data_IF_056984671513
#
_entry.id   IF_056984671513
#
_cell.length_a   1.000
_cell.length_b   1.000
_cell.length_c   1.000
_cell.angle_alpha   90.00
_cell.angle_beta   90.00
_cell.angle_gamma   90.00
#
_symmetry.space_group_name_H-M   'P 1'
#
loop_
_entity.id
_entity.type
_entity.pdbx_description
1 polymer ?
#
# COMPACT_ATOMS: atom_id res chain seq x y z
N UNK A 1 -0.93 9.11 -5.10
CA UNK A 1 -0.63 8.09 -5.57
C UNK A 1 0.16 7.25 -4.37
N UNK A 2 0.37 6.15 -4.45
CA UNK A 2 0.74 5.49 -3.30
C UNK A 2 1.92 4.09 -3.83
N UNK A 3 2.93 3.91 -3.38
CA UNK A 3 3.60 2.77 -3.52
C UNK A 3 3.54 1.46 -2.60
N UNK A 4 1.91 0.51 -3.37
CA UNK A 4 1.83 -0.19 -2.90
C UNK A 4 2.50 -1.60 -3.55
N UNK A 5 2.58 -2.31 -2.59
CA UNK A 5 3.25 -4.02 -2.52
C UNK A 5 2.31 -4.38 -2.19
N UNK A 6 1.38 -5.42 -2.95
CA UNK A 6 0.36 -6.89 -2.61
C UNK A 6 1.05 -7.59 -1.73
N UNK A 7 2.28 -8.04 -1.89
CA UNK A 7 3.03 -9.12 -1.34
C UNK A 7 3.44 -8.82 -0.13
N UNK A 8 3.81 -7.48 0.16
CA UNK A 8 3.99 -7.10 1.75
C UNK A 8 2.52 -6.80 2.39
N UNK A 9 1.67 -6.52 2.09
CA UNK A 9 0.65 -6.54 2.58
C UNK A 9 -0.25 -7.73 2.80
N UNK A 10 0.60 -8.96 1.78
CA UNK A 10 -0.12 -10.20 2.70
C UNK A 10 0.73 -10.66 3.62
N UNK A 11 2.17 -10.34 3.83
CA UNK A 11 3.28 -10.99 4.94
C UNK A 11 3.12 -10.17 5.77
N UNK A 12 2.36 -8.93 6.06
CA UNK A 12 1.66 -7.93 6.66
C UNK A 12 0.48 -8.87 7.38
N UNK A 13 -0.76 -9.05 6.58
CA UNK A 13 -1.94 -9.87 6.90
C UNK A 13 -1.52 -11.16 7.90
N UNK A 14 -0.12 -12.06 7.38
CA UNK A 14 -0.24 -13.11 8.23
C UNK A 14 0.97 -13.22 9.21
N UNK A 15 1.33 -11.71 9.83
CA UNK A 15 1.87 -11.08 10.85
C UNK A 15 3.29 -11.81 11.22
N UNK A 16 4.04 -11.76 9.66
CA UNK A 16 5.27 -11.90 9.42
C UNK A 16 5.79 -10.37 9.79
N UNK A 17 7.15 -11.03 10.89
CA UNK A 17 7.94 -9.77 11.48
C UNK A 17 8.86 -9.29 9.92
N UNK A 18 8.01 -7.60 9.76
CA UNK A 18 9.27 -7.08 8.46
C UNK A 18 10.52 -5.95 8.85
N UNK A 19 11.49 -6.39 7.99
CA UNK A 19 12.32 -5.53 7.80
C UNK A 19 12.15 -4.85 6.88
N UNK A 20 12.16 -2.75 6.96
CA UNK A 20 12.47 -2.33 5.77
C UNK A 20 13.48 -0.89 6.00
N UNK A 21 14.18 -0.94 4.84
CA UNK A 21 15.03 0.96 5.07
C UNK A 21 14.27 1.63 5.52
N UNK A 22 14.48 2.79 5.99
CA UNK A 22 14.15 4.08 6.63
C UNK A 22 14.68 4.56 5.01
N UNK A 23 13.03 5.68 5.11
CA UNK A 23 13.18 6.56 3.45
C UNK A 23 14.33 7.04 2.91
N UNK A 24 15.24 7.70 3.52
CA UNK A 24 16.94 7.91 3.55
C UNK A 24 17.54 7.28 2.80
N UNK A 25 17.44 5.82 3.76
CA UNK A 25 18.37 5.24 3.26
C UNK A 25 17.82 4.24 1.82
N UNK A 26 16.67 4.03 1.98
CA UNK A 26 16.33 3.12 0.94
C UNK A 26 16.24 4.11 -0.59
N UNK A 27 16.30 5.59 -0.32
CA UNK A 27 16.99 6.62 -1.18
C UNK A 27 18.24 6.67 -1.59
N UNK A 28 19.16 6.47 -0.75
CA UNK A 28 20.55 6.34 -0.90
C UNK A 28 21.07 5.06 -1.40
N UNK A 29 20.05 3.85 -1.35
CA UNK A 29 20.66 2.67 -1.92
C UNK A 29 20.15 2.49 -3.11
N UNK A 30 19.45 3.52 -3.52
CA UNK A 30 19.00 3.87 -5.02
C UNK A 30 17.90 2.68 -5.73
N UNK A 31 17.29 2.37 -4.12
CA UNK A 31 16.25 0.66 -4.62
C UNK A 31 14.79 1.26 -5.13
N UNK A 32 14.72 2.02 -5.24
CA UNK A 32 13.36 3.15 -5.50
C UNK A 32 13.43 2.90 -6.79
N UNK A 33 13.57 1.62 -7.60
CA UNK A 33 13.26 1.83 -9.16
C UNK A 33 11.93 1.51 -9.89
N UNK A 34 11.69 1.66 -11.06
CA UNK A 34 10.52 1.42 -11.50
C UNK A 34 9.30 2.00 -10.58
N UNK A 35 9.09 3.37 -10.41
CA UNK A 35 8.40 4.19 -10.15
C UNK A 35 7.11 4.98 -10.20
N UNK A 36 7.51 5.43 -11.70
CA UNK A 36 7.67 6.45 -12.61
C UNK A 36 7.10 5.61 -14.12
N UNK A 37 6.00 6.20 -14.35
CA UNK A 37 5.11 6.10 -16.09
C UNK A 37 6.02 6.21 -16.99
N UNK A 38 7.25 6.93 -17.00
CA UNK A 38 8.56 7.45 -17.73
C UNK A 38 9.95 6.11 -17.66
N UNK A 39 9.67 5.53 -15.95
CA UNK A 39 10.64 4.34 -16.17
C UNK A 39 10.32 3.39 -17.04
N UNK A 40 11.95 2.99 -17.75
CA UNK A 40 11.88 1.99 -18.32
C UNK A 40 11.05 0.55 -18.20
N UNK A 41 10.52 0.29 -17.37
CA UNK A 41 9.80 -0.84 -17.46
C UNK A 41 8.38 -0.20 -17.30
N UNK A 42 7.67 0.45 -17.25
CA UNK A 42 6.37 0.97 -17.79
C UNK A 42 6.27 1.34 -19.07
N UNK A 43 5.24 1.40 -19.74
CA UNK A 43 5.33 2.09 -21.00
C UNK A 43 6.22 2.83 -21.88
N UNK A 44 6.97 2.01 -22.08
CA UNK A 44 8.41 2.15 -22.49
C UNK A 44 8.19 3.41 -23.67
N UNK A 45 9.63 4.36 -23.47
CA UNK A 45 9.95 5.02 -24.06
C UNK A 45 9.06 6.38 -24.43
N UNK A 46 8.23 6.46 -24.76
CA UNK A 46 7.07 7.45 -24.99
C UNK A 46 6.41 8.58 -24.62
N UNK A 47 6.53 8.22 -23.21
CA UNK A 47 6.53 9.05 -22.28
C UNK A 47 7.04 10.14 -21.73
N UNK A 48 7.17 11.16 -22.06
CA UNK A 48 8.06 12.50 -21.42
C UNK A 48 7.22 12.76 -20.11
N UNK A 49 8.44 13.39 -19.17
CA UNK A 49 7.75 14.30 -17.95
C UNK A 49 6.69 15.76 -18.70
N UNK A 50 7.09 15.81 -19.64
CA UNK A 50 5.60 17.23 -19.86
C UNK A 50 5.17 16.82 -20.68
N UNK A 51 4.98 15.83 -21.04
CA UNK A 51 3.79 15.00 -21.63
C UNK A 51 2.54 14.52 -20.28
N UNK A 52 2.77 14.81 -18.71
CA UNK A 52 2.08 14.29 -18.19
C UNK A 52 1.34 15.84 -17.32
N UNK A 53 0.10 15.13 -17.49
CA UNK A 53 -1.27 16.01 -17.00
C UNK A 53 -0.37 17.07 -15.97
N UNK A 54 -0.82 18.07 -16.15
CA UNK A 54 -0.44 19.23 -15.11
C UNK A 54 -1.23 19.06 -13.72
N UNK A 55 -0.55 19.42 -12.77
CA UNK A 55 -1.02 19.58 -11.26
C UNK A 55 -2.25 19.99 -11.40
N UNK A 56 -3.49 19.67 -10.83
CA UNK A 56 -5.09 20.19 -10.89
C UNK A 56 -4.69 20.80 -9.70
N UNK A 57 -4.74 22.56 -9.61
CA UNK A 57 -5.55 23.56 -8.95
C UNK A 57 -5.66 23.30 -7.27
N UNK A 58 -6.72 22.13 -7.23
CA UNK A 58 -7.07 21.62 -5.87
C UNK A 58 -6.56 20.65 -5.17
N UNK A 59 -4.87 20.25 -5.93
CA UNK A 59 -4.42 19.37 -5.68
C UNK A 59 -3.27 20.01 -4.34
N UNK A 60 -3.37 18.93 -3.00
CA UNK A 60 -1.94 19.96 -2.19
C UNK A 60 -1.08 19.32 -1.80
N UNK A 61 -0.78 18.79 -2.62
CA UNK A 61 0.67 17.55 -3.04
C UNK A 61 1.68 18.81 -3.56
N UNK A 62 2.71 18.55 -3.39
CA UNK A 62 4.02 19.64 -3.42
C UNK A 62 4.49 19.09 -4.65
N UNK A 63 4.35 18.06 -4.99
CA UNK A 63 5.68 17.44 -5.97
C UNK A 63 4.20 16.70 -7.16
N UNK A 64 5.02 16.49 -8.40
CA UNK A 64 4.42 15.48 -9.27
C UNK A 64 5.09 13.95 -8.39
N UNK A 65 3.88 12.71 -8.56
CA UNK A 65 4.75 11.46 -8.54
C UNK A 65 5.41 10.72 -9.87
N UNK A 66 5.66 11.65 -10.66
CA UNK A 66 6.25 11.84 -12.24
C UNK A 66 7.73 12.43 -11.45
N UNK A 67 7.51 13.33 -11.01
CA UNK A 67 8.91 14.22 -10.50
C UNK A 67 10.10 13.35 -10.34
N UNK A 68 10.95 13.25 -11.32
CA UNK A 68 12.60 12.74 -10.75
C UNK A 68 13.68 13.67 -11.56
N UNK A 69 12.97 14.82 -11.04
CA UNK A 69 14.26 16.23 -11.26
C UNK A 69 14.35 16.45 -9.21
N UNK A 70 13.51 16.58 -8.38
CA UNK A 70 13.11 17.15 -7.62
C UNK A 70 13.67 15.74 -6.50
N UNK A 71 14.88 16.43 -5.93
CA UNK A 71 15.28 15.02 -5.05
C UNK A 71 14.21 14.90 -4.08
N UNK A 72 13.54 15.90 -3.38
CA UNK A 72 12.47 15.63 -2.16
C UNK A 72 11.07 14.84 -2.66
N UNK A 73 11.14 14.99 -4.16
CA UNK A 73 10.10 13.73 -4.46
C UNK A 73 9.90 12.69 -3.77
N UNK A 74 11.29 12.34 -4.30
CA UNK A 74 11.17 10.80 -3.86
C UNK A 74 10.78 10.80 -2.29
N UNK A 75 11.19 10.87 -1.63
CA UNK A 75 10.83 10.75 -0.04
C UNK A 75 9.64 11.41 0.54
N UNK A 76 9.33 12.07 -0.16
CA UNK A 76 7.83 12.81 -0.03
C UNK A 76 6.66 12.03 -0.56
N UNK A 77 6.69 11.07 -1.77
CA UNK A 77 6.05 10.25 -2.26
C UNK A 77 6.23 8.83 -1.43
N UNK A 78 7.26 8.28 -1.20
CA UNK A 78 7.70 7.11 -0.43
C UNK A 78 7.10 7.00 0.73
N UNK A 79 7.01 8.08 1.82
CA UNK A 79 5.60 8.20 2.96
C UNK A 79 4.83 7.43 2.95
N UNK A 80 4.54 7.60 2.06
CA UNK A 80 2.91 7.14 1.51
C UNK A 80 2.71 5.58 1.33
N UNK A 81 3.66 4.64 1.19
CA UNK A 81 3.90 3.49 1.24
C UNK A 81 3.28 2.72 1.98
N UNK A 82 3.02 1.28 1.72
CA UNK A 82 2.24 0.73 2.95
C UNK A 82 3.09 0.52 3.87
N UNK A 83 4.32 -0.12 3.87
CA UNK A 83 5.24 -0.49 4.82
C UNK A 83 5.95 0.55 5.55
N UNK A 84 5.76 1.91 5.45
CA UNK A 84 5.68 3.04 5.90
C UNK A 84 4.46 3.50 7.14
N UNK A 85 3.33 3.22 6.26
CA UNK A 85 2.00 3.40 6.74
C UNK A 85 1.38 1.97 8.02
N UNK A 86 2.01 0.88 7.66
CA UNK A 86 1.56 0.08 8.66
C UNK A 86 2.51 -0.06 9.68
N UNK A 87 1.37 -0.46 10.97
CA UNK A 87 2.23 -0.20 12.48
C UNK A 87 3.24 -1.84 12.85
N UNK A 88 3.84 -1.83 13.57
CA UNK A 88 4.90 -2.93 14.02
C UNK A 88 5.70 -3.09 12.75
N UNK A 89 6.01 -3.11 11.65
CA UNK A 89 6.90 -3.23 10.73
C UNK A 89 8.25 -2.14 10.58
N UNK A 90 9.48 -2.78 11.14
CA UNK A 90 10.71 -2.45 11.81
C UNK A 90 11.66 -1.85 10.93
N UNK A 91 12.17 -0.28 10.96
CA UNK A 91 12.78 0.28 10.06
C UNK A 91 13.90 0.72 10.06
N UNK A 92 15.17 0.28 9.52
CA UNK A 92 16.42 -0.02 9.47
C UNK A 92 17.13 1.12 8.99
N UNK A 93 18.31 2.02 9.51
CA UNK A 93 18.97 3.19 9.08
C UNK A 93 20.48 2.67 8.17
N UNK A 94 20.93 1.39 8.21
CA UNK A 94 22.55 0.94 7.85
C UNK A 94 22.25 -0.81 8.18
N UNK A 95 23.25 -1.00 7.05
CA UNK A 95 23.44 -2.62 7.57
C UNK A 95 23.32 -3.03 8.96
N UNK A 96 24.13 -2.46 9.26
CA UNK A 96 24.73 -2.32 10.95
C UNK A 96 23.16 -2.81 11.59
N UNK A 97 22.74 -1.50 11.28
CA UNK A 97 21.49 -1.75 12.20
C UNK A 97 20.34 -2.51 11.95
N UNK A 98 20.45 -3.02 10.53
CA UNK A 98 19.50 -4.34 10.21
C UNK A 98 20.05 -5.53 11.26
N UNK A 99 21.36 -5.46 11.16
CA UNK A 99 21.69 -6.68 11.72
C UNK A 99 21.53 -7.17 13.64
N UNK A 100 21.63 -5.17 14.14
CA UNK A 100 21.21 -5.12 15.13
C UNK A 100 19.99 -5.40 15.77
N UNK A 101 18.97 -5.29 15.18
CA UNK A 101 17.61 -5.49 14.72
C UNK A 101 17.06 -7.00 14.74
N UNK A 102 17.72 -7.50 13.67
CA UNK A 102 17.99 -9.14 13.62
C UNK A 102 17.63 -9.54 14.95
N UNK A 103 19.08 -9.42 15.73
CA UNK A 103 19.77 -10.19 16.61
C UNK A 103 18.96 -9.48 17.72
N UNK A 104 18.08 -8.36 18.26
CA UNK A 104 17.66 -7.92 19.37
C UNK A 104 15.99 -7.92 19.55
N UNK A 105 15.34 -7.55 18.12
CA UNK A 105 14.09 -8.02 17.70
C UNK A 105 13.20 -9.08 18.67
N UNK A 106 12.69 -9.15 19.50
CA UNK A 106 11.91 -10.05 20.23
C UNK A 106 10.44 -10.17 18.53
N UNK A 107 10.67 -11.14 18.27
CA UNK A 107 9.83 -11.54 16.78
C UNK A 107 8.76 -11.96 17.02
N UNK A 108 8.44 -12.47 18.06
CA UNK A 108 7.30 -13.04 18.46
C UNK A 108 6.11 -12.31 18.63
N UNK A 109 6.93 -11.44 19.42
CA UNK A 109 6.20 -10.13 19.91
C UNK A 109 5.52 -9.18 18.82
N UNK A 110 6.51 -9.17 18.01
CA UNK A 110 6.22 -8.14 16.61
C UNK A 110 5.04 -9.03 15.93
N UNK A 111 5.08 -10.18 15.39
CA UNK A 111 4.00 -11.10 15.11
C UNK A 111 2.12 -10.86 16.11
N UNK A 112 2.77 -10.82 17.15
CA UNK A 112 1.19 -10.66 17.93
C UNK A 112 0.79 -9.32 17.79
N UNK A 113 1.75 -8.70 18.06
CA UNK A 113 1.33 -7.36 17.61
C UNK A 113 0.59 -6.75 16.29
N UNK A 114 1.48 -7.06 15.47
CA UNK A 114 0.69 -7.14 13.86
C UNK A 114 -0.57 -8.03 13.65
N UNK A 115 -0.78 -9.23 14.05
CA UNK A 115 -2.00 -9.57 14.11
C UNK A 115 -3.29 -9.09 14.95
N UNK A 116 -2.99 -8.53 15.99
CA UNK A 116 -3.91 -8.07 16.99
C UNK A 116 -4.41 -6.51 16.09
N UNK A 117 -3.14 -5.72 15.72
CA UNK A 117 -3.79 -4.52 14.41
C UNK A 117 -4.51 -5.48 13.82
N UNK A 118 -4.01 -6.06 12.45
CA UNK A 118 -4.81 -6.59 11.56
C UNK A 118 -6.44 -7.29 12.08
N UNK A 119 -6.64 -7.60 12.98
CA UNK A 119 -8.32 -7.90 14.07
C UNK A 119 -8.71 -6.65 13.83
N UNK A 120 -7.96 -5.97 14.31
CA UNK A 120 -8.78 -4.47 14.97
C UNK A 120 -8.96 -3.53 13.39
N UNK A 121 -8.09 -3.69 12.21
CA UNK A 121 -8.52 -2.77 11.18
C UNK A 121 -9.12 -3.65 10.27
N UNK A 122 -9.85 -4.60 10.13
CA UNK A 122 -10.66 -5.71 9.84
C UNK A 122 -12.07 -4.79 10.51
N UNK A 123 -12.54 -4.74 12.06
CA UNK A 123 -13.36 -4.11 12.18
C UNK A 123 -13.50 -2.98 11.99
N UNK A 124 -12.63 -1.81 11.72
CA UNK A 124 -12.83 -0.42 11.42
C UNK A 124 -13.37 -0.66 9.83
N UNK A 125 -11.98 -1.46 9.08
CA UNK A 125 -12.58 -1.22 7.40
C UNK A 125 -13.96 -1.56 7.07
N UNK A 126 -14.43 -2.42 8.16
CA UNK A 126 -16.26 -3.02 7.90
C UNK A 126 -16.70 -1.99 7.75
N UNK A 127 -16.68 -1.56 9.33
CA UNK A 127 -17.67 -0.34 9.33
C UNK A 127 -17.42 0.76 8.52
N UNK A 128 -16.44 1.14 8.06
CA UNK A 128 -15.92 2.25 7.42
C UNK A 128 -17.04 1.91 5.75
N UNK A 129 -17.00 0.95 5.46
CA UNK A 129 -17.02 0.08 4.29
C UNK A 129 -18.76 -0.12 4.06
N UNK A 130 -19.68 -0.46 5.07
CA UNK A 130 -21.06 -0.62 5.52
C UNK A 130 -21.37 1.09 5.53
N UNK A 131 -20.80 2.03 6.17
CA UNK A 131 -21.15 3.20 5.69
C UNK A 131 -21.24 3.70 4.49
N UNK A 132 -19.56 3.64 3.61
CA UNK A 132 -20.01 3.92 2.40
C UNK A 132 -21.33 2.89 1.68
N UNK A 133 -21.62 1.90 1.76
CA UNK A 133 -22.54 1.06 0.81
C UNK A 133 -23.74 1.60 2.19
N UNK A 134 -24.30 1.93 2.53
CA UNK A 134 -25.55 2.92 3.22
C UNK A 134 -25.63 3.52 2.59
N UNK A 135 -24.40 4.82 1.84
CA UNK A 135 -24.75 5.87 1.41
C UNK A 135 -25.38 5.66 -0.27
N UNK A 136 -24.93 4.62 -0.62
CA UNK A 136 -25.15 3.74 -2.27
C UNK A 136 -25.91 2.87 -2.47
N UNK A 137 -26.41 2.47 -1.41
CA UNK A 137 -27.96 1.66 -1.32
C UNK A 137 -29.59 2.47 -1.38
N UNK A 138 -29.01 3.78 -1.94
CA UNK A 138 -30.49 4.78 -2.45
C UNK A 138 -30.70 4.14 -3.81
N UNK A 139 -29.56 3.44 -4.41
CA UNK A 139 -29.77 2.78 -5.49
C UNK A 139 -30.21 1.48 -5.61
N UNK A 140 -31.28 0.98 -6.42
CA UNK A 140 -31.56 -0.58 -5.99
C UNK A 140 -29.99 -1.97 -6.65
N UNK A 141 -29.26 -1.36 -5.96
CA UNK A 141 -28.03 -2.69 -5.66
C UNK A 141 -28.36 -3.60 -4.97
N UNK A 142 -28.12 -4.89 -5.26
CA UNK A 142 -28.06 -6.30 -4.24
C UNK A 142 -26.51 -6.29 -3.74
N UNK A 143 -26.26 -5.31 -2.14
CA UNK A 143 -25.31 -5.43 -1.75
C UNK A 143 -25.24 -6.72 -0.34
N UNK A 144 -24.28 -7.27 -0.96
CA UNK A 144 -24.28 -8.44 0.55
C UNK A 144 -23.93 -8.01 1.98
N UNK A 145 -24.34 -8.43 2.71
CA UNK A 145 -24.02 -8.34 4.36
C UNK A 145 -23.28 -8.32 4.94
N UNK A 146 -22.36 -9.25 3.89
CA UNK A 146 -20.64 -9.44 5.12
C UNK A 146 -19.84 -10.04 4.03
N UNK A 147 -18.69 -9.94 4.40
CA UNK A 147 -17.78 -10.25 3.43
C UNK A 147 -17.87 -11.73 2.85
N UNK A 148 -17.92 -12.85 3.96
CA UNK A 148 -18.16 -14.03 3.47
C UNK A 148 -19.19 -14.76 2.65
N UNK A 149 -20.47 -13.77 2.63
CA UNK A 149 -21.69 -13.68 1.89
C UNK A 149 -21.26 -13.03 0.55
N UNK A 150 -20.70 -12.17 0.70
CA UNK A 150 -20.23 -11.58 -0.82
C UNK A 150 -18.99 -12.40 -1.63
N UNK A 151 -17.83 -13.04 -1.31
CA UNK A 151 -17.22 -14.22 -1.79
C UNK A 151 -17.92 -15.51 -2.31
N UNK A 152 -18.93 -15.45 -0.79
CA UNK A 152 -19.57 -16.50 -1.86
C UNK A 152 -20.54 -16.50 -3.08
N UNK A 153 -21.10 -15.33 -2.76
CA UNK A 153 -21.98 -14.46 -4.33
C UNK A 153 -21.48 -14.42 -5.32
N UNK A 154 -19.98 -13.68 -5.37
CA UNK A 154 -19.13 -13.79 -6.19
C UNK A 154 -18.86 -14.54 -7.16
N UNK A 155 -18.06 -15.83 -6.18
CA UNK A 155 -17.74 -17.18 -6.35
C UNK A 155 -19.27 -18.31 -6.76
N UNK A 156 -20.13 -17.71 -7.06
CA UNK A 156 -21.55 -18.64 -7.36
C UNK A 156 -21.65 -19.01 -8.47
N UNK A 157 -21.12 -19.89 -9.30
CA UNK A 157 -20.74 -20.59 -10.99
C UNK A 157 -22.14 -19.98 -11.22
N UNK A 158 -23.22 -20.49 -11.16
CA UNK A 158 -24.54 -20.67 -10.91
C UNK A 158 -24.94 -19.80 -12.13
N UNK A 159 -24.67 -18.35 -11.44
CA UNK A 159 -25.22 -17.16 -12.33
C UNK A 159 -23.96 -16.41 -13.38
N UNK A 160 -22.64 -17.62 -13.64
CA UNK A 160 -21.65 -17.43 -14.87
C UNK A 160 -21.77 -18.06 -15.72
N UNK A 161 -22.56 -19.22 -15.50
CA UNK A 161 -23.48 -20.25 -16.33
C UNK A 161 -24.61 -20.12 -17.28
N UNK A 162 -25.09 -18.68 -16.82
CA UNK A 162 -26.37 -18.47 -17.01
C UNK A 162 -26.90 -16.93 -18.38
N UNK A 163 -24.85 -16.46 -18.61
CA UNK A 163 -24.66 -15.69 -19.92
C UNK A 163 -24.32 -16.29 -20.96
#
# INVERSE_FOLDING_TARGET
YAVLSYGITELYALGIPMFVPTIDFIVELNLVIDRTLIDKSYCGRSLKFDDMPKQHTNSHHPFSPEDIISPEAIPYWLQFADYYQLPYIQTFSSWTNLIEKLSTTNFKTVHDNMHDENVRRKVELTKKWKSVFAKIDRVQRVIPQDYDTAIKQLWNTTRLQAI
#
